data_IF_710679831030
#
_entry.id   IF_710679831030
#
_cell.length_a   1.000
_cell.length_b   1.000
_cell.length_c   1.000
_cell.angle_alpha   90.00
_cell.angle_beta   90.00
_cell.angle_gamma   90.00
#
_symmetry.space_group_name_H-M   'P 1'
#
loop_
_entity.id
_entity.type
_entity.pdbx_description
1 polymer ?
#
# COMPACT_ATOMS: atom_id res chain seq x y z
N UNK A 1 36.97 -26.62 -14.37
CA UNK A 1 36.36 -26.71 -13.85
C UNK A 1 35.63 -25.52 -12.52
N UNK A 2 34.19 -26.07 -12.76
CA UNK A 2 33.66 -25.19 -11.66
C UNK A 2 34.01 -24.96 -9.83
N UNK A 3 34.56 -23.69 -9.85
CA UNK A 3 34.26 -23.33 -8.31
C UNK A 3 32.93 -22.79 -8.12
N UNK A 4 31.98 -22.78 -8.47
CA UNK A 4 30.96 -22.06 -7.74
C UNK A 4 30.67 -21.07 -7.01
N UNK A 5 30.69 -20.08 -7.59
CA UNK A 5 30.13 -18.66 -7.08
C UNK A 5 28.72 -19.13 -6.03
N UNK A 6 28.94 -19.45 -5.16
CA UNK A 6 28.07 -19.38 -3.80
C UNK A 6 28.29 -17.83 -3.24
N UNK A 7 27.41 -17.34 -3.78
CA UNK A 7 26.69 -15.92 -3.70
C UNK A 7 25.96 -16.63 -2.06
N UNK A 8 26.76 -17.04 -1.03
CA UNK A 8 25.82 -17.11 0.44
C UNK A 8 24.94 -15.84 0.06
N UNK A 9 23.67 -16.34 -0.12
CA UNK A 9 22.50 -15.55 0.14
C UNK A 9 22.56 -15.36 1.78
N UNK A 10 23.06 -14.52 2.41
CA UNK A 10 22.80 -13.89 3.75
C UNK A 10 21.43 -14.15 4.33
N UNK A 11 21.37 -14.99 5.34
CA UNK A 11 20.03 -15.17 5.71
C UNK A 11 19.17 -13.95 6.17
N UNK A 12 18.29 -13.73 4.95
CA UNK A 12 17.36 -13.04 5.48
C UNK A 12 16.19 -12.99 6.54
N UNK A 13 16.58 -12.82 7.80
CA UNK A 13 15.27 -12.38 8.54
C UNK A 13 14.02 -11.62 8.23
N UNK A 14 13.27 -12.13 7.98
CA UNK A 14 12.17 -11.07 7.51
C UNK A 14 11.51 -10.51 8.64
N UNK A 15 11.87 -11.40 10.14
CA UNK A 15 11.15 -11.09 11.13
C UNK A 15 11.72 -9.79 12.10
N UNK A 16 13.42 -9.64 11.69
CA UNK A 16 14.21 -8.73 12.18
C UNK A 16 13.51 -7.17 12.91
N UNK A 17 12.43 -7.30 11.99
CA UNK A 17 11.79 -5.66 12.67
C UNK A 17 10.75 -5.82 13.94
N UNK A 18 10.99 -7.55 14.11
CA UNK A 18 10.24 -7.52 15.91
C UNK A 18 11.02 -7.78 16.87
N UNK A 19 12.26 -7.71 16.73
CA UNK A 19 12.75 -7.76 17.50
C UNK A 19 13.36 -6.55 18.73
N UNK A 20 12.85 -5.35 18.40
CA UNK A 20 12.79 -4.27 19.38
C UNK A 20 11.50 -3.58 18.86
N UNK A 21 10.49 -3.84 19.07
CA UNK A 21 9.32 -3.13 18.75
C UNK A 21 9.34 -1.53 19.57
N UNK A 22 9.27 -0.29 19.02
CA UNK A 22 9.01 0.82 19.77
C UNK A 22 7.58 0.66 19.22
N UNK A 23 6.84 0.96 20.05
CA UNK A 23 5.58 1.45 19.96
C UNK A 23 4.92 2.14 21.09
N UNK A 24 4.80 3.54 21.43
CA UNK A 24 4.64 4.17 22.56
C UNK A 24 2.81 4.11 22.56
N UNK A 25 2.33 3.95 23.16
CA UNK A 25 0.91 3.98 23.54
C UNK A 25 0.48 5.91 23.66
N UNK A 26 1.12 5.55 24.80
CA UNK A 26 0.72 6.95 25.51
C UNK A 26 1.17 8.71 25.23
N UNK A 27 1.15 9.01 23.93
CA UNK A 27 1.59 9.83 23.43
C UNK A 27 0.92 10.66 22.32
N UNK A 28 0.45 11.96 21.86
CA UNK A 28 -0.73 12.03 20.89
C UNK A 28 0.64 12.52 19.78
N UNK A 29 1.18 11.35 18.78
CA UNK A 29 2.61 11.72 18.24
C UNK A 29 1.91 11.44 16.33
N UNK A 30 0.01 11.17 16.55
CA UNK A 30 0.02 11.16 14.76
C UNK A 30 -1.39 11.53 15.15
N UNK A 31 -2.06 12.04 14.09
CA UNK A 31 -3.02 12.65 13.40
C UNK A 31 -4.40 11.90 13.68
N UNK A 32 -4.19 10.64 13.89
CA UNK A 32 -5.11 9.36 13.87
C UNK A 32 -4.95 8.68 15.55
N UNK A 33 -3.83 9.26 16.03
CA UNK A 33 -3.91 8.34 17.75
C UNK A 33 -5.13 8.62 18.50
N UNK A 34 -5.80 7.74 19.27
CA UNK A 34 -7.33 8.01 19.91
C UNK A 34 -8.56 8.22 18.71
N UNK A 35 -7.83 8.60 17.83
CA UNK A 35 -8.87 8.96 17.05
C UNK A 35 -9.57 7.55 15.95
N UNK A 36 -8.55 6.49 15.11
CA UNK A 36 -9.16 6.03 14.60
C UNK A 36 -8.17 4.60 15.75
N UNK A 37 -9.10 3.27 15.21
CA UNK A 37 -8.89 2.42 15.55
C UNK A 37 -8.80 1.15 14.73
N UNK A 38 -8.17 -0.25 14.73
CA UNK A 38 -8.44 -1.11 13.86
C UNK A 38 -9.88 -2.54 14.93
N UNK A 39 -10.34 -2.74 14.21
CA UNK A 39 -10.89 -3.76 14.97
C UNK A 39 -11.26 -5.12 13.36
N UNK A 40 -10.31 -6.21 14.01
CA UNK A 40 -10.78 -7.74 12.47
C UNK A 40 -11.14 -8.48 13.16
N UNK A 41 -11.89 -9.21 12.52
CA UNK A 41 -13.26 -10.10 13.46
C UNK A 41 -12.48 -11.30 13.41
N UNK A 42 -11.32 -11.92 12.90
CA UNK A 42 -11.03 -13.04 13.35
C UNK A 42 -9.01 -12.94 12.48
N UNK A 43 -8.32 -13.52 12.57
CA UNK A 43 -6.83 -13.78 12.27
C UNK A 43 -6.63 -15.37 11.67
N UNK A 44 -6.51 -15.61 10.42
CA UNK A 44 -6.10 -17.25 10.45
C UNK A 44 -4.53 -17.66 9.74
N UNK A 45 -3.94 -16.38 9.36
CA UNK A 45 -2.39 -16.40 9.12
C UNK A 45 -1.36 -15.54 9.85
N UNK A 46 -0.30 -16.19 10.48
CA UNK A 46 0.65 -15.48 10.72
C UNK A 46 1.13 -13.79 10.10
N UNK A 47 0.92 -14.19 8.69
CA UNK A 47 2.04 -12.70 7.75
C UNK A 47 0.40 -12.01 7.79
N UNK A 48 -0.90 -12.21 8.07
CA UNK A 48 -1.99 -10.76 8.34
C UNK A 48 -1.91 -10.51 9.50
N UNK A 49 -2.14 -11.29 10.78
CA UNK A 49 -1.31 -10.71 11.95
C UNK A 49 -0.09 -9.59 11.91
N UNK A 50 0.78 -9.81 11.25
CA UNK A 50 2.04 -8.96 11.23
C UNK A 50 1.83 -8.39 10.70
N UNK A 51 1.42 -8.09 9.49
CA UNK A 51 0.75 -6.74 8.48
C UNK A 51 0.10 -5.71 9.32
N UNK A 52 -1.29 -6.49 10.00
CA UNK A 52 -1.71 -5.70 10.69
C UNK A 52 -1.41 -4.88 11.87
N UNK A 53 -0.05 -5.26 12.84
CA UNK A 53 0.66 -5.05 13.48
C UNK A 53 1.85 -3.56 13.16
N UNK A 54 2.21 -3.94 11.69
CA UNK A 54 3.04 -2.83 11.15
C UNK A 54 1.82 -1.58 10.64
N UNK A 55 0.52 -1.81 9.84
CA UNK A 55 0.00 -1.10 9.39
C UNK A 55 -0.91 -0.23 11.01
N UNK A 56 -1.03 -0.74 11.98
CA UNK A 56 -1.32 -0.17 13.30
C UNK A 56 -0.22 1.02 13.83
N UNK A 57 1.01 0.48 13.59
CA UNK A 57 2.27 1.26 14.45
C UNK A 57 2.63 2.30 13.10
N UNK A 58 2.51 1.99 12.00
CA UNK A 58 2.58 2.97 10.80
C UNK A 58 1.51 4.55 10.74
N UNK A 59 0.23 4.06 11.02
CA UNK A 59 -0.81 4.80 11.51
C UNK A 59 -0.69 5.50 12.47
N UNK A 60 -0.16 5.26 13.65
CA UNK A 60 0.18 5.48 15.33
C UNK A 60 -1.00 5.50 15.78
N UNK A 61 -2.29 4.65 15.37
CA UNK A 61 -3.34 3.86 16.06
C UNK A 61 -2.72 3.06 17.79
N UNK A 62 -4.14 2.95 18.31
CA UNK A 62 -3.86 1.91 19.40
C UNK A 62 -3.36 0.71 19.05
N UNK A 63 -3.49 -0.74 20.05
CA UNK A 63 -3.27 -1.87 19.75
C UNK A 63 -4.61 -2.75 19.32
N UNK A 64 -4.65 -3.04 18.33
CA UNK A 64 -6.16 -3.60 16.90
C UNK A 64 -6.70 -4.78 17.92
N UNK A 65 -7.75 -4.72 17.63
CA UNK A 65 -8.84 -5.62 18.82
C UNK A 65 -9.22 -6.50 17.57
N UNK A 66 -9.12 -7.84 18.09
CA UNK A 66 -9.37 -9.18 17.60
C UNK A 66 -10.45 -9.69 17.95
N UNK A 67 -11.92 -10.16 17.51
CA UNK A 67 -13.06 -10.25 18.01
C UNK A 67 -13.11 -11.25 18.00
N UNK A 68 -12.84 -12.36 17.71
CA UNK A 68 -12.31 -13.99 17.73
C UNK A 68 -11.80 -14.25 19.17
N UNK A 69 -12.11 -15.28 19.61
CA UNK A 69 -11.00 -15.66 20.45
C UNK A 69 -9.56 -16.34 20.14
N UNK A 70 -9.34 -16.55 18.67
CA UNK A 70 -8.28 -16.60 18.30
C UNK A 70 -8.13 -18.25 18.74
N UNK A 71 -9.36 -19.54 19.16
CA UNK A 71 -8.78 -20.53 19.46
C UNK A 71 -8.15 -21.53 18.56
N UNK A 72 -8.66 -21.34 17.37
CA UNK A 72 -8.56 -22.41 16.02
C UNK A 72 -7.09 -21.69 14.93
N UNK A 73 -6.17 -20.69 16.06
CA UNK A 73 -5.34 -20.49 14.99
C UNK A 73 -4.41 -19.38 16.05
N UNK A 74 -2.87 -19.95 15.91
CA UNK A 74 -2.03 -19.07 16.54
C UNK A 74 -1.08 -18.48 15.60
N UNK A 75 -1.37 -17.51 15.34
CA UNK A 75 -0.09 -16.74 14.40
C UNK A 75 1.59 -16.93 14.73
N UNK A 76 2.10 -17.69 14.38
CA UNK A 76 3.39 -18.02 14.73
C UNK A 76 4.39 -17.44 13.63
N UNK A 77 5.24 -16.58 13.95
CA UNK A 77 6.49 -16.27 13.32
C UNK A 77 8.07 -17.37 13.66
N UNK A 78 8.47 -17.24 12.76
CA UNK A 78 10.01 -17.94 12.91
C UNK A 78 10.99 -16.85 13.54
N UNK A 79 10.33 -16.28 14.44
CA UNK A 79 11.63 -15.62 15.27
C UNK A 79 11.91 -16.32 16.45
N UNK A 80 13.54 -16.64 16.73
CA UNK A 80 14.15 -17.43 17.67
C UNK A 80 13.95 -16.77 18.59
N UNK A 81 12.92 -16.21 18.90
CA UNK A 81 12.68 -15.86 20.83
C UNK A 81 11.27 -15.79 21.19
N UNK A 82 10.09 -15.53 20.28
CA UNK A 82 8.71 -15.41 21.32
C UNK A 82 7.98 -14.99 19.90
N UNK A 83 7.57 -16.20 18.35
CA UNK A 83 6.72 -16.01 17.35
C UNK A 83 5.14 -15.67 17.49
N UNK A 84 4.72 -16.11 18.75
CA UNK A 84 3.35 -15.91 19.36
C UNK A 84 2.87 -14.55 20.24
N UNK A 85 3.83 -14.41 21.10
CA UNK A 85 3.95 -13.47 22.34
C UNK A 85 3.75 -12.00 21.60
N UNK A 86 4.52 -11.88 20.71
CA UNK A 86 4.10 -10.45 20.01
C UNK A 86 2.85 -9.85 19.56
N UNK A 87 2.31 -10.94 19.10
CA UNK A 87 0.93 -10.42 18.78
C UNK A 87 -0.19 -10.52 19.76
N UNK A 88 0.07 -11.10 20.68
CA UNK A 88 -0.82 -10.88 21.79
C UNK A 88 -0.46 -10.01 22.98
N UNK A 89 0.73 -9.70 23.05
CA UNK A 89 1.38 -8.07 23.56
C UNK A 89 1.00 -7.22 22.87
N UNK A 90 0.72 -7.29 21.63
CA UNK A 90 -0.01 -5.50 20.84
C UNK A 90 -0.85 -5.86 19.93
N UNK A 91 -2.14 -6.86 20.41
CA UNK A 91 -3.32 -7.00 20.16
C UNK A 91 -4.00 -6.97 21.21
N UNK A 92 -5.48 -6.91 21.28
CA UNK A 92 -6.29 -7.43 21.97
C UNK A 92 -7.32 -8.18 21.40
N UNK A 93 -7.21 -9.56 22.23
CA UNK A 93 -7.65 -10.77 21.74
C UNK A 93 -9.40 -10.78 22.34
N UNK A 94 -10.06 -11.53 21.73
CA UNK A 94 -11.44 -11.49 22.15
C UNK A 94 -11.94 -9.81 22.75
N UNK A 95 -11.86 -9.23 21.72
CA UNK A 95 -12.51 -7.74 22.51
C UNK A 95 -13.36 -7.81 21.72
N UNK A 96 -14.43 -6.44 21.95
CA UNK A 96 -15.75 -5.99 21.76
C UNK A 96 -15.49 -4.54 20.48
N UNK A 97 -16.27 -4.89 19.97
CA UNK A 97 -16.24 -3.80 18.91
C UNK A 97 -16.58 -2.30 19.74
N UNK A 98 -16.01 -1.22 19.65
CA UNK A 98 -16.30 -0.20 20.50
C UNK A 98 -18.19 0.47 20.43
N UNK A 99 -18.62 0.87 21.64
CA UNK A 99 -19.65 1.61 21.48
C UNK A 99 -19.56 2.90 21.37
N UNK A 100 -18.49 3.70 21.75
CA UNK A 100 -18.52 4.98 21.23
C UNK A 100 -18.12 5.57 20.01
N UNK A 101 -17.31 4.50 19.09
CA UNK A 101 -16.27 5.18 17.92
C UNK A 101 -17.63 4.84 17.20
N UNK A 102 -17.46 5.99 15.48
CA UNK A 102 -17.81 5.32 14.70
C UNK A 102 -17.72 3.93 14.10
N UNK A 103 -18.18 3.20 13.64
CA UNK A 103 -17.66 1.45 12.90
C UNK A 103 -18.35 1.47 11.84
N UNK A 104 -17.03 1.21 10.45
CA UNK A 104 -17.23 1.44 9.54
C UNK A 104 -16.65 -0.37 9.04
N UNK A 105 -17.53 -0.99 8.52
CA UNK A 105 -17.53 -2.19 7.77
C UNK A 105 -16.63 -1.74 6.35
N UNK A 106 -15.96 -2.62 6.47
CA UNK A 106 -14.58 -2.92 4.89
C UNK A 106 -15.33 -4.70 4.26
N UNK A 107 -16.40 -4.51 3.53
CA UNK A 107 -16.90 -5.09 2.96
C UNK A 107 -16.74 -5.60 1.14
N UNK A 108 -16.31 -6.25 1.03
CA UNK A 108 -16.45 -6.51 -0.75
C UNK A 108 -17.35 -5.93 -1.16
N UNK A 109 -18.22 -6.52 -0.75
CA UNK A 109 -19.99 -7.08 -1.27
C UNK A 109 -21.42 -6.39 -0.20
N UNK A 110 -21.70 -5.34 -0.25
CA UNK A 110 -22.97 -5.00 0.62
C UNK A 110 -23.38 -3.74 -0.02
N UNK A 111 -24.99 -4.15 -0.16
CA UNK A 111 -25.95 -3.16 -1.18
C UNK A 111 -25.99 -1.94 -0.88
N UNK A 112 -25.93 -1.29 -0.29
CA UNK A 112 -25.53 -0.21 0.71
C UNK A 112 -23.58 0.37 0.97
N UNK A 113 -22.91 -0.27 0.66
CA UNK A 113 -21.58 0.04 0.99
C UNK A 113 -21.14 1.21 0.35
N UNK A 114 -20.64 2.30 0.56
CA UNK A 114 -20.16 3.48 0.01
C UNK A 114 -18.88 2.86 -0.64
N UNK A 115 -18.37 3.86 -1.73
CA UNK A 115 -16.42 3.54 -2.18
C UNK A 115 -15.73 4.59 -1.39
N UNK A 116 -14.76 3.92 -1.04
CA UNK A 116 -14.05 3.87 -0.25
C UNK A 116 -13.36 5.93 0.04
N UNK A 117 -13.50 6.24 -1.19
CA UNK A 117 -13.19 7.82 -1.29
C UNK A 117 -14.46 8.38 -0.65
N UNK A 118 -15.73 8.10 -0.07
CA UNK A 118 -16.86 8.75 0.81
C UNK A 118 -16.17 8.41 1.60
N UNK A 119 -14.93 7.58 2.57
CA UNK A 119 -14.21 7.84 3.87
C UNK A 119 -13.65 8.86 4.27
N UNK A 120 -13.18 10.03 3.45
CA UNK A 120 -12.73 11.20 3.42
C UNK A 120 -13.43 12.21 4.09
N UNK A 121 -14.28 12.15 3.73
CA UNK A 121 -15.62 13.53 4.03
C UNK A 121 -16.10 12.61 5.17
N UNK A 122 -16.66 11.87 5.34
CA UNK A 122 -17.21 11.26 6.79
C UNK A 122 -16.12 11.33 7.84
N UNK A 123 -14.72 10.92 7.23
CA UNK A 123 -13.57 11.19 8.42
C UNK A 123 -13.84 12.89 8.55
N UNK A 124 -13.27 13.66 7.87
CA UNK A 124 -13.52 15.17 8.11
C UNK A 124 -14.72 15.37 8.69
N UNK A 125 -15.78 14.98 8.61
CA UNK A 125 -16.99 15.38 9.14
C UNK A 125 -17.34 15.18 10.71
N UNK A 126 -16.61 13.83 10.86
CA UNK A 126 -16.45 13.24 12.57
C UNK A 126 -15.42 13.60 13.06
N UNK A 127 -14.49 13.73 12.78
CA UNK A 127 -13.09 13.89 13.49
C UNK A 127 -12.97 16.03 13.48
N UNK A 128 -13.25 16.69 12.99
CA UNK A 128 -13.62 18.11 13.13
C UNK A 128 -14.34 18.37 14.35
N UNK A 129 -15.53 17.44 14.93
CA UNK A 129 -16.26 17.68 16.03
C UNK A 129 -15.39 18.18 17.08
N UNK A 130 -16.48 18.85 18.31
CA UNK A 130 -15.11 19.68 19.53
C UNK A 130 -14.62 18.15 20.37
N UNK A 131 -15.36 16.82 20.23
CA UNK A 131 -15.39 16.00 20.97
C UNK A 131 -15.65 14.75 20.35
N UNK A 132 -15.01 14.58 19.11
CA UNK A 132 -14.87 13.42 17.94
C UNK A 132 -14.73 12.03 18.78
N UNK A 133 -16.14 11.19 18.74
CA UNK A 133 -15.90 9.84 19.37
C UNK A 133 -14.71 8.77 18.68
N UNK A 134 -14.53 9.30 17.39
CA UNK A 134 -13.33 8.49 16.65
C UNK A 134 -14.18 7.38 15.31
N UNK A 135 -13.31 7.18 15.27
CA UNK A 135 -13.64 5.80 13.89
C UNK A 135 -12.88 4.80 14.18
N UNK A 136 -13.78 3.42 13.87
CA UNK A 136 -13.39 2.12 14.19
C UNK A 136 -13.72 1.73 12.88
N UNK A 137 -12.07 1.14 12.12
CA UNK A 137 -12.45 0.23 10.73
C UNK A 137 -12.16 -1.19 10.97
N UNK A 138 -13.43 -1.95 10.69
CA UNK A 138 -13.77 -3.32 10.80
C UNK A 138 -13.59 -4.27 10.03
N UNK A 139 -12.48 -4.97 9.83
CA UNK A 139 -12.33 -5.61 8.77
C UNK A 139 -12.75 -6.97 9.03
N UNK A 140 -13.04 -7.97 8.29
CA UNK A 140 -13.16 -9.74 7.49
C UNK A 140 -12.38 -10.21 7.59
N UNK A 141 -11.86 -11.71 7.81
CA UNK A 141 -11.25 -12.25 6.71
C UNK A 141 -11.70 -12.67 5.70
N UNK A 142 -10.92 -13.44 5.13
CA UNK A 142 -11.05 -14.39 3.78
C UNK A 142 -12.31 -14.79 2.38
N UNK A 143 -13.52 -14.50 3.94
CA UNK A 143 -15.07 -14.87 3.81
C UNK A 143 -15.70 -13.28 3.64
N UNK A 144 -15.11 -12.14 4.26
CA UNK A 144 -15.18 -11.12 4.74
C UNK A 144 -15.84 -11.15 5.82
N UNK A 145 -17.29 -10.36 6.57
CA UNK A 145 -17.35 -10.14 7.77
C UNK A 145 -18.57 -10.77 7.81
N UNK A 146 -19.02 -11.46 9.21
CA UNK A 146 -20.32 -11.97 9.84
C UNK A 146 -21.58 -11.00 9.42
N UNK A 147 -22.44 -11.43 9.11
CA UNK A 147 -23.43 -10.47 9.45
C UNK A 147 -24.01 -9.76 10.25
N UNK A 148 -23.86 -10.68 11.88
CA UNK A 148 -23.69 -10.34 12.82
C UNK A 148 -23.08 -8.87 13.11
N UNK A 149 -20.94 -9.11 12.67
CA UNK A 149 -20.93 -7.78 12.81
C UNK A 149 -20.58 -6.62 11.59
N UNK A 150 -21.02 -6.62 10.47
CA UNK A 150 -21.79 -5.85 9.82
C UNK A 150 -22.85 -5.26 10.21
N UNK A 151 -24.29 -6.15 10.86
CA UNK A 151 -25.33 -5.26 11.48
C UNK A 151 -25.21 -4.21 12.82
N UNK A 152 -23.46 -5.07 13.07
CA UNK A 152 -23.10 -3.71 14.31
C UNK A 152 -22.54 -2.74 13.82
N UNK A 153 -21.99 -2.53 12.45
CA UNK A 153 -21.67 -1.13 12.20
C UNK A 153 -22.39 -0.33 11.62
N UNK A 154 -21.95 0.87 11.87
CA UNK A 154 -22.90 2.30 11.13
C UNK A 154 -22.65 2.32 9.76
N UNK A 155 -22.11 1.72 8.98
CA UNK A 155 -21.85 2.23 7.85
C UNK A 155 -21.08 1.52 7.14
N UNK A 156 -21.29 0.79 5.27
CA UNK A 156 -20.27 -0.38 4.86
C UNK A 156 -19.49 0.49 3.89
N UNK A 157 -18.37 0.24 3.77
CA UNK A 157 -17.51 0.74 2.60
C UNK A 157 -16.64 -0.23 1.99
N UNK A 158 -16.73 -0.20 0.46
CA UNK A 158 -15.90 -1.18 -0.32
C UNK A 158 -14.18 -0.32 -0.66
N UNK A 159 -13.44 -1.57 -1.39
CA UNK A 159 -12.59 -0.47 -2.14
C UNK A 159 -12.86 -1.36 -3.53
N UNK A 160 -13.04 0.06 -4.38
CA UNK A 160 -13.33 0.41 -5.56
C UNK A 160 -12.10 -0.86 -6.77
N UNK A 161 -12.76 -1.43 -7.33
CA UNK A 161 -11.73 -2.15 -8.35
C UNK A 161 -11.76 -1.91 -9.89
N UNK A 162 -10.75 -1.95 -10.30
CA UNK A 162 -10.61 -1.85 -12.17
C UNK A 162 -10.19 -3.07 -12.92
N UNK A 163 -9.82 -4.12 -12.04
CA UNK A 163 -9.54 -5.28 -12.45
C UNK A 163 -10.17 -6.90 -12.18
N UNK A 164 -9.78 -7.45 -12.85
CA UNK A 164 -10.42 -9.06 -12.44
C UNK A 164 -10.51 -9.51 -10.70
N UNK A 165 -12.16 -9.59 -9.57
CA UNK A 165 -12.43 -9.42 -8.82
C UNK A 165 -11.91 -10.33 -8.04
N UNK A 166 -11.65 -10.12 -6.30
CA UNK A 166 -11.34 -11.14 -5.51
C UNK A 166 -9.74 -11.10 -5.54
N UNK A 167 -9.45 -10.06 -5.87
CA UNK A 167 -7.72 -9.70 -6.31
C UNK A 167 -7.30 -9.04 -4.84
N UNK A 168 -8.28 -8.29 -4.41
CA UNK A 168 -7.24 -7.49 -3.39
C UNK A 168 -7.01 -8.18 -1.80
N UNK A 169 -5.96 -7.72 -1.36
CA UNK A 169 -5.44 -8.36 0.51
C UNK A 169 -6.55 -7.76 1.21
N UNK A 170 -6.95 -8.39 2.31
CA UNK A 170 -7.78 -7.84 2.87
C UNK A 170 -6.93 -6.40 4.36
N UNK A 171 -5.95 -6.82 4.34
CA UNK A 171 -4.50 -5.90 4.89
C UNK A 171 -4.67 -4.69 4.16
N UNK A 172 -4.36 -4.90 2.33
CA UNK A 172 -3.98 -4.08 1.85
C UNK A 172 -5.40 -3.02 1.65
N UNK A 173 -6.58 -3.41 2.12
CA UNK A 173 -8.02 -3.01 1.96
C UNK A 173 -8.05 -2.11 3.45
N UNK A 174 -7.89 -2.61 4.45
CA UNK A 174 -7.95 -1.58 5.54
C UNK A 174 -6.50 -0.77 5.53
N UNK A 175 -5.15 -0.77 4.65
CA UNK A 175 -4.32 -0.04 4.40
C UNK A 175 -4.93 1.39 3.51
N UNK A 176 -5.61 1.33 2.54
CA UNK A 176 -6.21 2.37 1.64
C UNK A 176 -7.61 2.56 2.59
N UNK A 177 -7.97 1.90 3.71
CA UNK A 177 -9.50 2.81 3.83
C UNK A 177 -8.62 3.75 5.24
N UNK A 178 -7.41 3.27 6.31
CA UNK A 178 -7.15 3.66 7.26
C UNK A 178 -6.39 5.46 6.42
N UNK A 179 -5.51 4.92 5.33
CA UNK A 179 -5.22 6.38 4.63
C UNK A 179 -5.99 7.55 3.99
N UNK A 180 -7.30 6.53 3.70
CA UNK A 180 -8.47 7.46 3.84
C UNK A 180 -9.11 8.47 4.68
N UNK A 181 -8.87 7.50 6.06
CA UNK A 181 -9.20 8.41 7.10
C UNK A 181 -8.41 9.28 7.64
N UNK A 182 -6.86 9.12 7.35
CA UNK A 182 -5.80 9.82 7.77
C UNK A 182 -6.28 11.47 6.33
N UNK A 183 -6.38 11.14 5.42
CA UNK A 183 -6.71 12.08 4.33
C UNK A 183 -7.96 13.69 5.57
N UNK A 184 -8.70 12.77 5.73
CA UNK A 184 -9.92 13.25 6.13
C UNK A 184 -9.30 14.44 7.20
N UNK A 185 -8.48 13.42 8.33
CA UNK A 185 -8.40 13.95 9.45
C UNK A 185 -7.80 15.08 9.57
N UNK A 186 -5.89 15.10 8.43
CA UNK A 186 -5.28 16.17 8.16
C UNK A 186 -5.84 17.37 7.77
N UNK A 187 -7.30 17.15 6.98
CA UNK A 187 -7.72 18.75 6.23
C UNK A 187 -8.54 19.53 7.18
N UNK A 188 -8.87 18.54 8.52
CA UNK A 188 -9.73 18.89 10.02
C UNK A 188 -8.38 20.56 10.48
N UNK A 189 -7.05 20.65 9.90
CA UNK A 189 -5.93 21.36 10.80
C UNK A 189 -5.89 22.14 10.13
N UNK A 190 -6.32 22.37 8.81
CA UNK A 190 -5.90 23.82 8.17
C UNK A 190 -7.19 24.32 7.84
N UNK A 191 -6.57 25.58 8.72
CA UNK A 191 -7.97 27.03 8.48
C UNK A 191 -8.76 27.33 7.17
N UNK A 192 -8.26 26.55 6.08
CA UNK A 192 -9.08 27.07 4.52
C UNK A 192 -10.24 27.02 4.23
N UNK A 193 -11.16 28.09 5.16
CA UNK A 193 -12.69 27.84 4.81
C UNK A 193 -13.38 27.67 3.32
N UNK A 194 -12.25 27.38 2.69
CA UNK A 194 -12.52 27.12 1.10
C UNK A 194 -13.04 25.92 0.76
N UNK A 195 -14.16 25.03 1.47
CA UNK A 195 -14.92 24.09 1.08
C UNK A 195 -15.38 24.36 -0.23
N UNK A 196 -14.51 23.99 -1.53
CA UNK A 196 -15.13 23.32 -2.50
C UNK A 196 -15.98 22.23 -2.46
N UNK A 197 -17.39 22.31 -2.77
CA UNK A 197 -18.11 21.17 -2.41
C UNK A 197 -17.77 20.19 -3.54
N UNK A 198 -16.53 19.77 -3.54
CA UNK A 198 -16.11 19.23 -4.94
C UNK A 198 -14.84 18.41 -4.47
N UNK A 199 -14.46 17.51 -4.14
CA UNK A 199 -13.90 16.10 -4.45
C UNK A 199 -14.04 14.89 -3.43
N UNK A 200 -14.54 14.72 -3.71
CA UNK A 200 -15.15 13.36 -3.50
C UNK A 200 -14.34 12.45 -5.30
N UNK A 201 -13.26 12.17 -5.09
CA UNK A 201 -12.74 11.79 -6.38
C UNK A 201 -13.29 10.52 -6.70
N UNK A 202 -14.06 10.44 -7.77
CA UNK A 202 -14.78 9.89 -8.02
C UNK A 202 -14.29 8.83 -8.58
N UNK A 203 -14.56 7.59 -8.20
CA UNK A 203 -13.49 6.29 -8.90
C UNK A 203 -14.18 5.52 -10.04
N UNK A 204 -13.90 5.54 -11.14
CA UNK A 204 -14.34 4.62 -11.92
C UNK A 204 -14.20 3.06 -11.92
N UNK A 205 -13.67 2.45 -10.64
CA UNK A 205 -13.63 1.81 -10.25
C UNK A 205 -15.02 1.20 -9.71
N UNK A 206 -15.77 -0.13 -10.34
CA UNK A 206 -16.63 -0.68 -9.37
C UNK A 206 -16.42 -1.97 -8.01
N UNK A 207 -17.81 -1.96 -7.47
CA UNK A 207 -17.41 -2.75 -6.38
C UNK A 207 -17.42 -4.18 -6.39
N UNK A 208 -16.64 -4.94 -5.83
CA UNK A 208 -16.47 -6.09 -5.82
C UNK A 208 -17.35 -7.14 -5.63
N UNK A 209 -18.27 -7.36 -6.56
CA UNK A 209 -19.52 -8.57 -6.17
C UNK A 209 -18.98 -10.11 -6.29
N UNK A 210 -19.92 -10.16 -4.74
CA UNK A 210 -19.91 -12.04 -4.19
C UNK A 210 -21.36 -12.38 -3.87
N UNK A 211 -21.92 -13.15 -4.83
CA UNK A 211 -23.11 -13.43 -5.09
C UNK A 211 -24.40 -13.14 -4.85
N UNK A 212 -24.23 -11.65 -5.50
CA UNK A 212 -25.68 -10.75 -6.19
C UNK A 212 -26.14 -10.95 -7.66
N UNK A 213 -27.29 -11.58 -7.63
CA UNK A 213 -28.09 -11.14 -8.85
C UNK A 213 -28.31 -9.70 -9.32
N UNK A 214 -28.24 -9.06 -9.19
CA UNK A 214 -28.18 -7.66 -10.01
C UNK A 214 -27.08 -7.26 -10.54
N UNK A 215 -27.24 -7.12 -11.68
CA UNK A 215 -25.98 -6.46 -12.93
C UNK A 215 -26.45 -5.20 -13.46
N UNK A 216 -25.27 -4.20 -13.16
CA UNK A 216 -26.00 -3.12 -13.69
C UNK A 216 -25.10 -3.17 -15.51
N UNK A 217 -25.97 -2.60 -16.10
CA UNK A 217 -26.00 -2.36 -17.39
C UNK A 217 -24.29 -1.54 -17.96
N UNK A 218 -23.50 -2.25 -18.48
CA UNK A 218 -22.16 -1.51 -18.49
C UNK A 218 -21.24 -1.88 -17.25
N UNK A 219 -21.91 -2.36 -16.57
CA UNK A 219 -20.39 -2.86 -15.10
C UNK A 219 -19.39 -3.95 -15.64
N UNK A 220 -18.44 -3.75 -14.73
CA UNK A 220 -17.43 -4.46 -15.59
C UNK A 220 -17.11 -5.71 -14.82
N UNK A 221 -17.28 -6.69 -15.83
CA UNK A 221 -16.90 -8.93 -15.31
C UNK A 221 -16.29 -8.70 -14.06
N UNK A 222 -17.19 -9.26 -13.17
CA UNK A 222 -16.47 -9.51 -12.01
C UNK A 222 -16.40 -11.17 -12.13
N UNK A 223 -15.67 -11.44 -10.54
CA UNK A 223 -15.07 -12.91 -10.65
C UNK A 223 -16.22 -13.94 -11.38
N UNK A 224 -17.96 -14.04 -10.96
CA UNK A 224 -18.61 -15.00 -11.21
C UNK A 224 -18.98 -14.38 -12.96
N UNK A 225 -18.91 -13.45 -13.54
CA UNK A 225 -19.07 -13.45 -15.24
C UNK A 225 -17.22 -13.81 -15.80
N UNK A 226 -16.49 -13.91 -14.89
CA UNK A 226 -15.31 -14.06 -15.66
C UNK A 226 -15.29 -15.93 -15.38
N UNK A 227 -15.83 -16.59 -14.68
CA UNK A 227 -15.72 -17.62 -13.87
C UNK A 227 -15.40 -19.08 -15.44
N UNK A 228 -16.52 -18.73 -16.37
CA UNK A 228 -16.80 -19.38 -17.62
C UNK A 228 -15.48 -18.78 -18.64
N UNK A 229 -14.83 -17.73 -18.36
CA UNK A 229 -13.65 -17.33 -19.35
C UNK A 229 -12.46 -17.47 -19.17
N UNK A 230 -11.89 -18.08 -20.22
CA UNK A 230 -10.19 -18.57 -20.23
C UNK A 230 -9.46 -17.39 -19.67
N UNK A 231 -8.29 -17.53 -19.36
CA UNK A 231 -7.45 -16.38 -18.61
C UNK A 231 -6.63 -15.67 -20.04
N UNK A 232 -6.98 -16.27 -21.14
CA UNK A 232 -6.55 -15.34 -22.43
C UNK A 232 -8.10 -14.68 -22.30
N UNK A 233 -8.80 -14.74 -22.27
CA UNK A 233 -10.06 -14.26 -22.47
C UNK A 233 -9.62 -12.80 -21.41
N UNK A 234 -9.80 -12.90 -19.88
CA UNK A 234 -9.75 -12.33 -19.01
C UNK A 234 -8.61 -11.10 -19.47
N UNK A 235 -7.38 -11.50 -19.57
CA UNK A 235 -6.50 -10.88 -20.32
C UNK A 235 -6.39 -9.99 -21.15
N UNK A 236 -7.59 -10.31 -22.40
CA UNK A 236 -8.07 -9.45 -23.79
C UNK A 236 -9.08 -8.49 -22.86
N UNK A 237 -10.30 -8.71 -22.59
CA UNK A 237 -10.77 -7.74 -21.32
C UNK A 237 -10.35 -6.94 -20.91
N UNK A 238 -9.18 -7.26 -19.87
CA UNK A 238 -8.44 -6.06 -18.99
C UNK A 238 -7.72 -5.23 -19.82
N UNK A 239 -7.42 -5.73 -21.11
CA UNK A 239 -6.07 -4.82 -21.88
C UNK A 239 -6.94 -4.29 -22.31
N UNK A 240 -7.81 -4.17 -22.91
CA UNK A 240 -9.35 -3.20 -24.04
C UNK A 240 -9.72 -2.55 -22.68
N UNK A 241 -10.26 -2.85 -21.53
CA UNK A 241 -10.18 -1.43 -20.92
C UNK A 241 -8.78 -0.87 -20.25
N UNK A 242 -8.36 -1.12 -20.25
CA UNK A 242 -6.89 -0.44 -20.14
C UNK A 242 -6.74 0.80 -20.96
N UNK A 243 -7.07 0.77 -22.27
CA UNK A 243 -7.63 1.47 -23.39
C UNK A 243 -8.18 3.02 -23.09
N UNK A 244 -9.31 2.78 -22.21
CA UNK A 244 -10.10 3.68 -21.81
C UNK A 244 -9.40 4.68 -20.39
N UNK A 245 -8.21 3.99 -20.14
CA UNK A 245 -7.75 5.46 -18.85
C UNK A 245 -7.04 6.03 -19.53
N UNK A 246 -6.97 7.48 -18.80
CA UNK A 246 -6.10 8.50 -19.36
C UNK A 246 -4.54 8.25 -19.01
N UNK A 247 -4.15 7.14 -18.24
CA UNK A 247 -3.07 7.10 -17.90
C UNK A 247 -2.55 5.20 -17.21
N UNK A 248 -1.95 5.12 -17.94
CA UNK A 248 -1.40 3.51 -17.61
C UNK A 248 -0.85 3.59 -15.64
N UNK A 249 -0.95 2.66 -15.60
CA UNK A 249 0.25 2.30 -14.20
C UNK A 249 0.49 0.77 -14.23
N UNK A 250 1.64 0.98 -13.78
CA UNK A 250 2.15 -0.53 -13.37
C UNK A 250 3.65 -0.66 -12.42
N UNK A 251 4.24 -1.69 -12.02
CA UNK A 251 5.17 -1.55 -10.94
C UNK A 251 6.23 -2.25 -11.34
N UNK A 252 7.04 -2.12 -10.99
CA UNK A 252 8.73 -2.28 -10.64
C UNK A 252 8.77 -2.90 -9.87
N UNK A 253 9.42 -3.82 -9.30
CA UNK A 253 9.81 -4.68 -8.27
C UNK A 253 11.43 -5.21 -8.02
N UNK A 254 12.00 -4.41 -7.11
CA UNK A 254 13.51 -4.73 -6.70
C UNK A 254 12.95 -6.20 -6.05
N UNK A 255 14.09 -7.27 -6.33
CA UNK A 255 13.44 -8.73 -5.69
C UNK A 255 15.11 -9.40 -5.27
N UNK A 256 15.89 -8.85 -4.54
CA UNK A 256 17.22 -9.64 -4.71
C UNK A 256 17.24 -10.80 -3.65
N UNK A 257 16.44 -10.35 -2.26
CA UNK A 257 16.08 -11.38 -1.22
C UNK A 257 15.32 -12.18 -0.95
N UNK A 258 14.37 -11.99 -1.68
CA UNK A 258 12.96 -12.92 -1.94
C UNK A 258 11.77 -12.60 -1.00
N UNK A 259 11.37 -11.38 -1.66
CA UNK A 259 10.22 -10.44 -1.09
C UNK A 259 8.66 -11.37 -0.88
N UNK A 260 8.36 -11.80 0.22
CA UNK A 260 7.52 -12.63 0.80
C UNK A 260 6.10 -11.65 0.20
N UNK A 261 6.22 -10.14 0.30
CA UNK A 261 4.68 -9.38 -0.43
C UNK A 261 4.61 -9.64 -1.76
N UNK A 262 4.99 -9.85 -2.82
CA UNK A 262 4.85 -10.03 -3.85
C UNK A 262 4.25 -10.37 -4.56
N UNK A 263 3.23 -11.19 -3.90
CA UNK A 263 2.55 -12.13 -4.10
C UNK A 263 0.97 -11.48 -4.47
N UNK A 264 0.92 -10.36 -3.05
CA UNK A 264 -0.22 -9.57 -2.54
C UNK A 264 -0.03 -8.42 -3.33
N UNK A 265 1.43 -7.86 -3.54
CA UNK A 265 1.47 -6.47 -4.50
C UNK A 265 1.41 -6.93 -6.24
N UNK A 266 1.20 -8.11 -6.66
CA UNK A 266 0.48 -8.62 -8.05
C UNK A 266 -1.08 -8.72 -8.26
N UNK A 267 -1.57 -9.13 -7.23
CA UNK A 267 -2.70 -9.15 -6.81
C UNK A 267 -3.53 -7.46 -6.31
N UNK A 268 -2.60 -6.51 -5.96
CA UNK A 268 -2.98 -5.14 -5.56
C UNK A 268 -2.84 -4.58 -7.17
N UNK A 269 -2.15 -4.92 -7.98
CA UNK A 269 -1.62 -4.54 -9.68
C UNK A 269 -2.67 -4.89 -10.34
N UNK A 270 -3.37 -6.18 -10.41
CA UNK A 270 -4.82 -6.55 -10.50
C UNK A 270 -5.85 -6.25 -10.22
N UNK A 271 -5.65 -5.64 -9.41
CA UNK A 271 -6.92 -5.13 -8.49
C UNK A 271 -7.28 -3.38 -9.15
N UNK A 272 -6.32 -2.94 -9.59
CA UNK A 272 -5.96 -1.53 -10.08
C UNK A 272 -5.32 -1.53 -11.68
N UNK A 273 -5.91 -2.51 -12.22
CA UNK A 273 -5.67 -3.37 -13.52
C UNK A 273 -4.48 -2.43 -14.02
N UNK A 274 -3.44 -2.93 -13.31
CA UNK A 274 -1.94 -2.41 -13.96
C UNK A 274 -2.09 -3.03 -15.41
N UNK A 275 -0.78 -2.07 -16.27
CA UNK A 275 -0.41 -2.84 -17.35
C UNK A 275 0.45 -4.13 -17.47
N UNK A 276 1.44 -3.77 -16.66
CA UNK A 276 2.59 -4.80 -16.16
C UNK A 276 2.52 -5.22 -14.59
N UNK A 277 3.65 -5.85 -14.16
CA UNK A 277 4.37 -6.18 -13.38
C UNK A 277 5.94 -6.76 -13.53
N UNK A 278 7.14 -5.59 -13.65
CA UNK A 278 8.63 -6.36 -13.76
C UNK A 278 8.82 -6.21 -12.18
N UNK A 279 9.92 -7.89 -12.55
CA UNK A 279 10.47 -7.95 -10.98
C UNK A 279 11.53 -8.42 -11.72
N UNK A 280 12.69 -7.70 -10.85
CA UNK A 280 14.36 -7.36 -11.45
C UNK A 280 14.87 -8.53 -9.99
N UNK A 281 16.03 -9.32 -10.55
CA UNK A 281 17.06 -10.04 -10.34
C UNK A 281 16.55 -11.49 -10.07
N UNK A 282 15.81 -12.08 -8.75
CA UNK A 282 15.56 -13.37 -8.18
C UNK A 282 13.86 -13.17 -9.38
N UNK A 283 14.12 -14.20 -10.02
CA UNK A 283 13.24 -14.38 -11.19
C UNK A 283 11.92 -15.66 -10.68
N UNK A 284 11.72 -15.42 -9.42
CA UNK A 284 10.97 -16.58 -8.67
C UNK A 284 10.11 -15.55 -7.09
N UNK A 285 8.71 -15.94 -7.14
CA UNK A 285 8.31 -15.43 -6.04
C UNK A 285 7.27 -16.55 -5.60
N UNK A 286 6.57 -16.56 -4.22
CA UNK A 286 5.85 -17.68 -4.02
C UNK A 286 3.83 -17.42 -4.69
N UNK A 287 3.54 -17.91 -5.53
CA UNK A 287 2.83 -17.97 -6.27
C UNK A 287 1.50 -18.55 -5.33
N UNK A 288 1.59 -18.67 -4.29
CA UNK A 288 0.47 -19.29 -3.53
C UNK A 288 0.05 -17.89 -2.83
N UNK A 289 0.44 -16.83 -2.90
CA UNK A 289 0.19 -15.57 -2.10
C UNK A 289 -1.15 -14.76 -3.49
N UNK A 290 -0.38 -15.14 -4.59
CA UNK A 290 -1.25 -14.76 -5.88
C UNK A 290 -2.69 -14.98 -6.08
N UNK A 291 -3.21 -16.49 -5.33
CA UNK A 291 -4.77 -16.62 -5.78
C UNK A 291 -5.09 -16.71 -7.19
N UNK A 292 -4.09 -16.80 -8.36
CA UNK A 292 -4.51 -17.43 -9.72
C UNK A 292 -4.12 -15.95 -10.40
N UNK A 293 -3.96 -14.60 -9.90
CA UNK A 293 -4.05 -13.58 -10.25
C UNK A 293 -2.71 -13.64 -11.01
N UNK A 294 -2.08 -14.34 -11.01
CA UNK A 294 -0.52 -13.92 -11.90
C UNK A 294 -0.75 -14.96 -13.19
N UNK A 295 -1.75 -15.27 -13.58
CA UNK A 295 -2.18 -16.22 -14.57
C UNK A 295 -2.92 -15.32 -15.55
N UNK A 296 -3.59 -13.95 -15.07
CA UNK A 296 -4.23 -12.77 -15.73
C UNK A 296 -3.49 -11.45 -16.11
N UNK A 297 -2.21 -11.33 -14.67
CA UNK A 297 -1.39 -10.22 -15.00
C UNK A 297 -0.24 -10.97 -15.65
N UNK A 298 -0.14 -9.36 -16.62
CA UNK A 298 1.15 -9.96 -17.27
C UNK A 298 2.55 -9.40 -16.48
N UNK A 299 3.68 -10.39 -16.27
CA UNK A 299 4.86 -10.32 -14.98
C UNK A 299 5.72 -10.41 -16.01
N UNK A 300 7.16 -9.75 -16.34
CA UNK A 300 8.54 -9.70 -16.59
C UNK A 300 9.06 -10.14 -15.73
N UNK A 301 10.44 -10.65 -16.18
CA UNK A 301 11.06 -10.65 -14.84
C UNK A 301 12.80 -9.74 -15.87
N UNK A 302 13.18 -9.79 -15.36
CA UNK A 302 14.60 -9.13 -15.46
C UNK A 302 15.63 -9.71 -14.38
N UNK A 303 17.11 -9.86 -14.91
CA UNK A 303 18.21 -10.26 -14.35
C UNK A 303 18.76 -9.10 -13.42
N UNK A 304 18.60 -7.89 -14.90
CA UNK A 304 19.46 -6.20 -14.39
C UNK A 304 18.70 -4.92 -15.20
N UNK A 305 17.92 -4.31 -15.09
CA UNK A 305 17.72 -2.81 -15.27
C UNK A 305 18.47 -2.47 -16.74
N UNK A 306 19.95 -3.19 -16.84
CA UNK A 306 20.47 -2.93 -17.40
C UNK A 306 20.28 -3.30 -19.07
N UNK A 307 19.29 -4.43 -18.96
CA UNK A 307 18.81 -5.28 -19.97
C UNK A 307 17.82 -4.43 -21.05
N UNK A 308 18.70 -4.27 -22.42
CA UNK A 308 17.75 -3.83 -23.19
C UNK A 308 16.29 -4.15 -23.13
N UNK A 309 16.38 -5.15 -22.86
CA UNK A 309 14.00 -5.68 -22.98
C UNK A 309 13.85 -4.99 -21.61
N UNK A 310 14.71 -4.93 -20.90
CA UNK A 310 13.67 -4.26 -19.32
C UNK A 310 13.88 -2.19 -20.21
N UNK A 311 14.70 -2.08 -20.28
CA UNK A 311 14.63 -0.99 -20.97
C UNK A 311 13.52 -0.48 -21.71
N UNK A 312 13.33 -1.33 -22.69
CA UNK A 312 12.41 -1.07 -23.71
C UNK A 312 10.79 -1.23 -23.11
N UNK A 313 10.68 -2.20 -22.25
CA UNK A 313 9.47 -2.11 -21.53
C UNK A 313 9.14 -0.80 -20.96
N UNK A 314 10.06 -0.46 -20.13
CA UNK A 314 10.08 0.78 -19.05
C UNK A 314 9.74 2.63 -19.92
N UNK A 315 9.97 1.97 -21.25
CA UNK A 315 9.95 3.33 -22.31
C UNK A 315 8.64 4.16 -22.29
N UNK A 316 8.50 5.29 -22.45
CA UNK A 316 6.80 6.30 -21.97
C UNK A 316 6.74 5.89 -20.36
N UNK A 317 7.05 5.35 -19.74
CA UNK A 317 6.67 5.41 -18.49
C UNK A 317 7.39 6.31 -17.33
N UNK A 318 7.33 7.43 -16.35
CA UNK A 318 7.77 8.25 -15.28
C UNK A 318 8.30 7.04 -14.34
N UNK A 319 8.63 6.98 -14.02
CA UNK A 319 9.86 6.27 -12.92
C UNK A 319 9.34 7.03 -11.30
N UNK A 320 8.09 6.34 -10.70
CA UNK A 320 8.30 6.97 -9.36
C UNK A 320 9.38 6.06 -7.93
N UNK A 321 9.52 6.87 -6.91
CA UNK A 321 10.17 5.67 -6.00
C UNK A 321 9.26 5.61 -5.11
N UNK A 322 8.94 4.26 -4.78
CA UNK A 322 7.64 4.31 -3.68
C UNK A 322 8.38 4.29 -2.76
N UNK A 323 8.84 5.18 -1.36
CA UNK A 323 9.35 5.16 -0.20
C UNK A 323 9.03 4.39 0.68
N UNK A 324 9.93 3.37 1.12
CA UNK A 324 10.09 2.35 1.99
C UNK A 324 9.33 2.55 3.57
N UNK A 325 9.65 3.59 4.39
CA UNK A 325 9.74 4.04 5.75
C UNK A 325 10.29 3.12 6.75
N UNK A 326 11.61 2.42 5.99
CA UNK A 326 12.18 1.50 7.20
C UNK A 326 13.79 2.32 7.48
N UNK A 327 13.55 2.35 8.84
CA UNK A 327 14.77 3.32 9.64
C UNK A 327 16.10 1.77 9.59
N UNK A 328 15.41 0.66 9.52
CA UNK A 328 16.45 -0.67 10.33
C UNK A 328 16.85 -1.98 9.88
N UNK A 329 17.21 -2.31 8.69
CA UNK A 329 17.17 -3.63 7.98
C UNK A 329 18.34 -3.78 7.05
N UNK A 330 18.69 -3.34 5.54
CA UNK A 330 19.78 -3.70 4.67
C UNK A 330 19.97 -2.41 4.46
N UNK A 331 20.86 -1.52 4.27
CA UNK A 331 21.28 -0.33 3.56
C UNK A 331 21.94 -0.63 2.27
N UNK A 332 22.00 -0.65 1.25
CA UNK A 332 22.51 -0.63 0.08
C UNK A 332 23.34 0.18 -0.27
N UNK A 333 24.77 0.03 0.31
CA UNK A 333 26.28 0.47 0.40
C UNK A 333 26.75 0.48 -0.85
N UNK A 334 27.17 1.28 -2.08
CA UNK A 334 28.04 0.61 -2.45
C UNK A 334 29.54 0.87 -1.31
N UNK A 335 30.32 -0.34 -1.06
CA UNK A 335 31.36 0.32 -0.68
C UNK A 335 32.21 0.33 -1.96
N UNK A 336 33.65 1.19 -1.36
CA UNK A 336 34.40 1.77 -2.99
C UNK A 336 35.29 -0.25 -3.56
N UNK A 337 35.51 -0.10 -4.18
CA UNK A 337 35.96 -1.37 -5.38
C UNK A 337 36.92 -1.93 -4.38
N UNK A 338 36.60 -3.27 -3.97
CA UNK A 338 37.40 -3.70 -2.86
C UNK A 338 36.95 -3.85 -1.38
N UNK A 339 35.47 -3.32 -0.95
CA UNK A 339 35.26 -3.49 0.61
C UNK A 339 34.82 -5.08 0.90
N UNK A 340 35.10 -5.39 1.62
CA UNK A 340 34.53 -6.51 2.28
C UNK A 340 33.19 -6.41 2.10
N UNK A 341 32.85 -7.38 1.34
CA UNK A 341 31.58 -8.09 1.29
C UNK A 341 30.55 -8.70 2.66
N UNK A 342 31.45 -8.68 3.34
CA UNK A 342 30.91 -8.85 4.95
C UNK A 342 30.60 -7.73 5.67
N UNK A 343 30.75 -7.08 5.18
CA UNK A 343 30.20 -5.42 6.02
C UNK A 343 29.31 -5.12 5.25
N UNK A 344 28.36 -5.67 4.07
CA UNK A 344 27.17 -5.57 3.98
C UNK A 344 25.95 -5.99 4.66
N UNK A 345 26.55 -6.16 6.24
CA UNK A 345 25.78 -7.04 6.77
C UNK A 345 24.04 -6.63 7.39
N UNK A 346 23.90 -7.36 6.93
CA UNK A 346 21.93 -7.38 7.37
C UNK A 346 21.96 -7.55 8.96
N UNK A 347 21.25 -6.74 9.48
CA UNK A 347 20.13 -6.68 10.62
C UNK A 347 21.26 -5.66 11.94
N UNK A 348 20.53 -4.49 12.10
CA UNK A 348 20.04 -3.66 13.44
C UNK A 348 21.76 -3.79 14.11
N UNK A 349 22.58 -2.84 13.67
CA UNK A 349 23.55 -2.24 14.58
C UNK A 349 22.94 -1.27 14.76
N UNK A 350 22.45 -0.79 16.43
CA UNK A 350 22.13 0.29 16.68
C UNK A 350 22.88 1.48 17.08
N UNK A 351 24.24 1.19 17.12
CA UNK A 351 25.64 1.57 16.42
C UNK A 351 26.06 2.25 15.29
N UNK A 352 25.52 1.79 14.22
CA UNK A 352 26.19 2.16 13.20
C UNK A 352 25.56 3.45 12.51
N UNK A 353 26.68 4.20 12.41
CA UNK A 353 26.61 5.91 12.18
C UNK A 353 25.94 5.93 11.27
N UNK A 354 25.52 5.13 10.09
CA UNK A 354 24.73 5.07 8.94
C UNK A 354 23.46 4.67 9.27
N UNK A 355 22.98 3.85 10.04
CA UNK A 355 21.56 3.71 10.62
C UNK A 355 21.65 4.79 11.57
N UNK A 356 22.20 5.19 12.48
CA UNK A 356 21.57 6.48 13.04
C UNK A 356 21.45 7.48 12.16
N UNK A 357 22.09 8.15 11.24
CA UNK A 357 22.36 9.27 10.36
C UNK A 357 20.38 8.68 9.63
N UNK A 358 20.44 7.58 9.16
CA UNK A 358 18.90 7.39 8.48
C UNK A 358 17.64 7.66 9.27
N UNK A 359 17.97 7.16 10.87
CA UNK A 359 17.01 7.14 11.44
C UNK A 359 16.47 8.55 11.94
N UNK A 360 17.85 9.59 11.99
CA UNK A 360 17.50 10.98 12.68
C UNK A 360 17.20 11.56 11.44
N UNK A 361 16.77 11.75 10.20
CA UNK A 361 16.09 11.98 9.22
C UNK A 361 14.43 11.94 9.32
N UNK A 362 14.06 11.26 10.35
CA UNK A 362 12.58 10.95 10.78
C UNK A 362 12.25 10.48 9.06
N UNK A 363 12.61 9.90 8.09
CA UNK A 363 12.20 9.76 7.10
C UNK A 363 12.18 11.08 5.92
N UNK A 364 12.60 12.56 6.62
CA UNK A 364 12.13 13.37 5.69
C UNK A 364 13.96 12.91 4.80
N UNK A 365 13.76 13.34 3.55
CA UNK A 365 14.88 13.16 2.44
C UNK A 365 15.24 14.64 1.97
N UNK A 366 16.10 14.84 3.67
CA UNK A 366 16.70 16.43 3.44
C UNK A 366 17.57 16.52 2.41
N UNK A 367 18.53 17.13 2.37
CA UNK A 367 19.83 17.32 1.82
C UNK A 367 20.40 16.77 2.23
N UNK A 368 20.87 16.36 3.66
CA UNK A 368 22.00 15.90 4.63
C UNK A 368 21.42 14.21 4.76
N UNK A 369 20.49 13.67 4.31
CA UNK A 369 19.86 12.62 4.16
C UNK A 369 20.86 11.47 3.45
N UNK A 370 21.35 10.48 3.86
CA UNK A 370 22.35 9.54 2.76
C UNK A 370 21.79 8.61 1.72
N UNK A 371 20.75 9.07 1.51
CA UNK A 371 19.92 8.57 0.02
C UNK A 371 20.04 9.96 -1.13
N UNK A 372 19.67 11.05 -0.31
CA UNK A 372 19.63 12.56 -1.03
C UNK A 372 21.23 13.07 -1.31
N UNK A 373 22.37 12.66 -0.15
CA UNK A 373 23.92 12.95 -0.43
C UNK A 373 23.90 11.98 -1.97
N UNK A 374 23.65 11.31 -1.93
CA UNK A 374 24.07 9.93 -2.85
C UNK A 374 23.40 10.37 -4.39
N UNK A 375 21.95 11.09 -4.32
CA UNK A 375 21.14 11.12 -5.08
C UNK A 375 20.47 12.57 -5.21
N UNK A 376 21.16 13.51 -5.66
CA UNK A 376 20.44 14.82 -5.06
C UNK A 376 19.11 15.10 -5.67
N UNK A 377 18.65 14.10 -6.95
CA UNK A 377 17.58 14.84 -7.22
C UNK A 377 16.24 14.34 -6.83
N UNK A 378 16.61 12.94 -5.56
CA UNK A 378 15.39 12.33 -4.88
C UNK A 378 14.92 13.52 -4.10
N UNK A 379 15.49 14.34 -3.43
CA UNK A 379 14.92 15.17 -2.63
C UNK A 379 13.89 16.42 -3.17
N UNK A 380 14.19 16.66 -4.63
CA UNK A 380 13.25 17.76 -5.16
C UNK A 380 11.65 17.72 -5.83
N UNK A 381 11.41 16.37 -5.62
CA UNK A 381 10.03 16.26 -6.26
C UNK A 381 9.47 14.72 -5.77
N UNK A 382 8.99 15.42 -4.05
CA UNK A 382 8.23 14.54 -3.55
C UNK A 382 6.62 14.64 -4.01
N UNK A 383 5.73 13.49 -3.54
CA UNK A 383 4.70 12.72 -3.66
C UNK A 383 4.46 12.88 -3.17
N UNK A 384 3.04 13.05 -1.96
CA UNK A 384 2.25 12.81 -1.24
C UNK A 384 1.25 12.02 -1.60
N UNK A 385 0.90 10.89 -1.04
CA UNK A 385 -0.32 10.26 -1.64
C UNK A 385 -1.59 10.90 -0.45
N UNK A 386 -1.65 11.49 0.41
CA UNK A 386 -2.10 12.37 1.71
C UNK A 386 -2.57 13.49 1.11
N UNK A 387 -1.92 14.38 0.09
CA UNK A 387 -2.28 15.55 -0.46
C UNK A 387 -2.75 15.23 -1.76
N UNK A 388 -4.14 16.15 -1.82
CA UNK A 388 -4.86 15.97 -3.42
C UNK A 388 -4.70 16.61 -4.47
N UNK A 389 -3.62 18.01 -3.56
CA UNK A 389 -3.27 18.69 -4.96
C UNK A 389 -1.78 18.70 -5.47
N UNK A 390 -0.81 18.06 -4.07
CA UNK A 390 0.43 17.63 -4.78
C UNK A 390 0.36 16.65 -5.83
N UNK A 391 -0.21 15.40 -5.94
CA UNK A 391 -0.71 14.65 -6.49
C UNK A 391 -1.14 14.52 -8.24
N UNK A 392 -2.28 15.33 -8.33
CA UNK A 392 -2.99 16.06 -9.05
C UNK A 392 -1.86 16.81 -10.08
N UNK A 393 -1.25 17.65 -9.22
CA UNK A 393 -0.85 18.53 -10.18
C UNK A 393 0.99 17.37 -10.96
N UNK A 394 1.19 16.56 -9.89
CA UNK A 394 2.46 15.72 -10.34
C UNK A 394 2.00 14.45 -11.71
N UNK A 395 0.45 13.99 -10.93
CA UNK A 395 -0.09 13.10 -12.80
C UNK A 395 -0.17 14.58 -14.02
N UNK A 396 -0.79 15.79 -13.89
CA UNK A 396 -1.01 16.27 -14.92
C UNK A 396 0.24 16.70 -15.37
N UNK A 397 1.35 16.64 -14.36
CA UNK A 397 2.63 17.04 -15.22
C UNK A 397 2.90 15.83 -16.23
N UNK A 398 3.00 14.35 -15.67
CA UNK A 398 3.25 13.07 -16.14
C UNK A 398 2.20 13.38 -17.84
N UNK A 399 1.04 13.53 -17.73
CA UNK A 399 0.13 13.97 -19.02
C UNK A 399 0.81 14.73 -19.31
N UNK A 400 1.29 16.20 -19.24
CA UNK A 400 1.90 17.50 -20.37
C UNK A 400 3.38 16.70 -21.11
N UNK A 401 3.71 15.70 -20.32
CA UNK A 401 4.97 15.13 -21.14
C UNK A 401 4.44 14.18 -21.88
N UNK A 402 3.28 14.05 -22.28
CA UNK A 402 2.87 12.49 -23.03
C UNK A 402 3.58 11.63 -23.29
N UNK A 403 3.58 11.07 -21.37
CA UNK A 403 4.34 9.69 -21.30
C UNK A 403 3.19 8.85 -21.16
N UNK A 404 3.08 7.64 -21.54
CA UNK A 404 2.57 6.50 -21.24
C UNK A 404 1.58 6.26 -20.03
N UNK A 405 2.75 6.54 -18.85
CA UNK A 405 2.01 6.26 -17.83
C UNK A 405 3.09 6.78 -16.55
N UNK A 406 2.58 5.89 -15.09
CA UNK A 406 3.59 6.03 -13.95
C UNK A 406 4.09 4.77 -13.75
N UNK A 407 5.44 4.45 -13.65
CA UNK A 407 5.54 2.90 -12.82
C UNK A 407 6.68 3.39 -11.50
N UNK A 408 5.22 2.36 -10.96
CA UNK A 408 5.92 2.80 -9.39
C UNK A 408 6.98 1.67 -9.06
N UNK A 409 8.48 2.13 -8.68
CA UNK A 409 9.50 1.52 -8.30
C UNK A 409 9.32 1.12 -6.91
N UNK A 410 9.31 0.01 -6.78
CA UNK A 410 8.97 -0.60 -5.12
C UNK A 410 10.02 -1.16 -4.53
N UNK A 411 10.51 -0.55 -3.89
CA UNK A 411 11.89 -1.54 -3.14
C UNK A 411 11.88 -2.84 -2.36
N UNK A 412 12.96 -3.44 -2.07
CA UNK A 412 12.46 -4.80 -1.56
C UNK A 412 12.15 -4.35 -0.27
N UNK A 413 11.44 -5.27 1.08
CA UNK A 413 10.65 -5.55 2.41
C UNK A 413 12.30 -5.04 3.15
N UNK A 414 12.27 -4.02 4.12
CA UNK A 414 13.65 -4.71 4.64
C UNK A 414 14.61 -3.77 4.00
N UNK A 415 14.87 -3.24 2.77
CA UNK A 415 15.91 -2.48 2.91
C UNK A 415 15.62 -0.89 1.49
N UNK A 416 16.77 -0.10 2.01
CA UNK A 416 16.82 0.98 1.25
C UNK A 416 16.90 0.57 0.03
N UNK A 417 15.45 2.15 -0.63
CA UNK A 417 15.94 1.56 -2.02
C UNK A 417 17.29 1.43 -2.88
N UNK A 418 17.46 0.57 -3.27
CA UNK A 418 18.59 -0.08 -4.58
C UNK A 418 18.92 1.02 -5.20
N UNK A 419 20.32 1.32 -5.49
CA UNK A 419 20.87 2.41 -6.65
C UNK A 419 20.59 2.45 -7.74
N UNK A 420 20.16 1.09 -8.18
CA UNK A 420 19.49 1.07 -9.67
C UNK A 420 18.28 1.77 -10.23
N UNK A 421 17.14 1.25 -8.48
CA UNK A 421 15.88 2.16 -8.90
C UNK A 421 16.19 3.96 -8.53
N UNK A 422 17.08 4.30 -7.26
CA UNK A 422 16.94 5.77 -7.68
C UNK A 422 17.49 6.46 -8.83
N UNK A 423 18.57 5.93 -9.18
CA UNK A 423 19.21 6.51 -10.72
C UNK A 423 18.16 6.39 -11.52
N UNK A 424 16.73 5.76 -11.63
CA UNK A 424 15.80 5.74 -12.84
C UNK A 424 14.46 6.43 -12.18
N UNK A 425 14.84 6.70 -10.84
CA UNK A 425 13.42 7.17 -10.20
C UNK A 425 13.24 8.92 -10.47
N UNK A 426 12.26 9.29 -11.02
CA UNK A 426 12.04 10.64 -11.23
C UNK A 426 11.64 12.05 -10.20
N UNK A 427 11.04 10.85 -9.19
CA UNK A 427 10.22 11.60 -8.10
C UNK A 427 10.03 10.36 -6.84
N UNK A 428 10.14 11.10 -5.33
CA UNK A 428 9.98 9.75 -4.52
C UNK A 428 8.27 10.05 -4.00
N UNK A 429 7.95 9.51 -3.63
CA UNK A 429 6.45 9.28 -3.23
C UNK A 429 5.80 8.84 -1.88
N UNK A 430 5.87 9.15 -1.25
CA UNK A 430 5.28 8.85 0.40
C UNK A 430 3.71 8.43 0.39
N UNK A 431 3.47 7.34 1.08
CA UNK A 431 1.97 7.23 1.44
C UNK A 431 1.83 7.78 2.50
N UNK A 432 2.36 8.37 3.32
CA UNK A 432 2.18 9.53 4.46
C UNK A 432 3.38 10.50 4.13
N UNK A 433 2.70 12.14 4.61
CA UNK A 433 3.81 13.11 4.51
C UNK A 433 4.62 12.76 6.13
N UNK A 434 5.95 12.25 6.52
CA UNK A 434 6.29 11.87 7.60
C UNK A 434 6.36 12.52 8.80
N UNK A 435 5.86 14.13 8.40
CA UNK A 435 5.45 15.27 9.57
C UNK A 435 3.90 14.75 9.99
N UNK A 436 2.97 13.71 9.36
CA UNK A 436 1.80 13.04 10.17
C UNK A 436 2.14 11.85 10.69
N UNK A 437 3.47 11.39 11.00
CA UNK A 437 3.77 10.36 11.44
C UNK A 437 4.36 10.73 12.88
N UNK A 438 4.48 9.40 13.92
CA UNK A 438 5.01 9.42 15.00
C UNK A 438 6.73 9.35 14.82
N UNK A 439 7.37 10.23 15.95
CA UNK A 439 8.67 9.88 15.04
C UNK A 439 9.33 9.12 16.24
N UNK A 440 9.07 8.63 16.94
CA UNK A 440 9.69 7.51 18.01
C UNK A 440 8.61 6.55 17.46
N UNK A 441 7.90 5.77 17.01
CA UNK A 441 7.26 4.68 16.63
C UNK A 441 8.19 4.40 15.88
N UNK A 442 8.43 2.74 15.41
CA UNK A 442 9.16 1.83 14.79
C UNK A 442 8.20 1.38 13.24
N UNK A 443 8.53 2.19 12.69
CA UNK A 443 7.86 2.16 10.97
C UNK A 443 8.71 1.60 10.01
N UNK A 444 7.72 1.21 8.92
CA UNK A 444 7.99 0.45 7.95
C UNK A 444 6.49 -0.11 7.47
N UNK A 445 6.11 0.35 6.07
CA UNK A 445 4.94 -0.32 5.95
C UNK A 445 5.53 -1.15 4.71
N UNK A 446 4.89 -2.76 4.71
CA UNK A 446 5.56 -3.54 3.80
C UNK A 446 4.70 -3.00 1.86
N UNK A 447 5.82 -3.67 1.22
CA UNK A 447 5.26 -3.12 -0.34
C UNK A 447 3.75 -3.23 -0.51
N UNK A 448 3.33 -4.76 -0.03
CA UNK A 448 1.70 -4.76 0.33
C UNK A 448 1.00 -4.06 0.52
N UNK A 449 1.32 -3.12 1.18
CA UNK A 449 0.12 -2.09 1.89
C UNK A 449 0.45 -0.93 0.85
N UNK A 450 1.55 -0.39 1.18
CA UNK A 450 1.95 0.72 0.37
C UNK A 450 1.99 0.49 -1.32
N UNK A 451 1.82 -0.62 -1.50
CA UNK A 451 1.25 -0.26 -2.83
C UNK A 451 -0.08 -0.17 -3.28
N UNK A 452 -0.65 -0.71 -2.48
CA UNK A 452 -2.51 -0.64 -2.52
C UNK A 452 -2.69 0.51 -2.26
N UNK A 453 -2.26 1.34 -1.54
CA UNK A 453 -2.43 2.40 -1.05
C UNK A 453 -1.91 3.76 -2.29
N UNK A 454 -0.88 3.56 -3.12
CA UNK A 454 -0.20 3.90 -3.88
C UNK A 454 -1.58 3.73 -4.66
N UNK A 455 -2.04 2.98 -5.63
CA UNK A 455 -2.40 2.58 -6.87
C UNK A 455 -3.29 3.15 -6.79
N UNK A 456 -4.45 2.76 -5.38
CA UNK A 456 -5.74 3.86 -5.31
C UNK A 456 -6.10 5.04 -5.18
N UNK A 457 -4.68 5.66 -5.36
CA UNK A 457 -4.75 7.11 -5.12
C UNK A 457 -4.43 8.16 -6.07
N UNK A 458 -3.13 6.89 -6.91
CA UNK A 458 -3.41 7.10 -8.68
C UNK A 458 -4.32 7.35 -9.39
N UNK A 459 -4.78 6.26 -9.10
CA UNK A 459 -5.97 5.86 -10.13
C UNK A 459 -7.33 6.87 -9.70
N UNK A 460 -7.95 7.18 -8.44
CA UNK A 460 -8.62 7.63 -7.82
C UNK A 460 -8.25 9.33 -8.58
N UNK A 461 -7.12 9.47 -8.70
CA UNK A 461 -6.55 10.85 -8.71
C UNK A 461 -6.61 11.15 -10.56
N UNK A 462 -6.58 10.07 -11.02
CA UNK A 462 -6.15 10.31 -12.70
C UNK A 462 -7.41 10.58 -12.88
N UNK A 463 -8.46 9.57 -12.68
CA UNK A 463 -9.52 9.59 -12.99
C UNK A 463 -10.55 10.75 -12.92
N UNK A 464 -10.23 11.73 -11.36
CA UNK A 464 -10.89 12.71 -11.23
C UNK A 464 -10.22 14.03 -11.64
N UNK A 465 -9.19 13.73 -12.52
CA UNK A 465 -8.88 14.70 -13.85
C UNK A 465 -9.15 14.17 -15.17
N UNK A 466 -10.12 13.55 -15.30
CA UNK A 466 -10.81 13.22 -16.71
C UNK A 466 -12.47 13.62 -16.89
N UNK A 467 -12.75 13.14 -15.65
CA UNK A 467 -14.21 13.93 -15.54
C UNK A 467 -14.29 15.55 -15.26
N UNK A 468 -13.30 16.48 -15.09
CA UNK A 468 -12.88 18.03 -15.22
C UNK A 468 -13.11 18.05 -16.58
N UNK A 469 -12.54 17.45 -17.58
CA UNK A 469 -12.20 17.84 -19.21
C UNK A 469 -14.00 17.50 -19.60
N UNK A 470 -14.54 16.48 -19.00
CA UNK A 470 -16.09 16.11 -20.15
C UNK A 470 -17.28 17.11 -19.43
N UNK A 471 -16.73 18.56 -19.37
CA UNK A 471 -18.02 19.08 -19.47
C UNK A 471 -18.60 19.00 -20.72
N UNK A 472 -20.02 18.93 -21.19
CA UNK A 472 -20.16 18.46 -22.42
C UNK A 472 -20.33 20.42 -23.31
N UNK A 473 -20.17 20.86 -24.00
CA UNK A 473 -20.66 21.88 -24.69
C UNK A 473 -21.92 21.52 -25.27
N UNK A 474 -22.48 22.33 -24.35
CA UNK A 474 -23.91 22.06 -25.17
C UNK A 474 -24.05 22.87 -26.37
N UNK A 475 -25.08 22.58 -27.20
CA UNK A 475 -24.26 22.20 -28.74
C UNK A 475 -25.96 23.16 -28.02
N UNK A 476 -26.06 24.59 -28.81
CA UNK A 476 -27.10 25.57 -28.79
C UNK A 476 -27.25 24.85 -30.70
N UNK A 477 -28.37 24.22 -30.86
CA UNK A 477 -28.98 24.11 -32.05
C UNK A 477 -30.40 23.73 -32.12
#
# INVERSE_FOLDING_TARGET
MLLCNLKRLVHKDFDAWGYHIQWPQNQVLSPLTGKLSFAVEDIKFAYNAWSLLRLAMFFGVHHPKILSNMTKTTPSMDIMLSGNRLFFMHSRVNANLSRSKFRVALTPNHPHALPVQHLVQLAHCRLSKPQPAGIELVLGMENGLSQKVVDACDVCTFIPQYGSIGSLSMLSALAIAAHAVLRGAVKTGSNTSHLSNSVVCTSQGHMPQSNSSAQEKNALPHKKDLLDCSNIAIKALLKDRRRGYSLQLSLLIYNELGDRNIGAVIRNANAFNCEYVAIVNRRRFNRRGTLGTEKVQDIYFFKTLQEQQARRLLEGYEIWLLYPYYPNLLVHTNGPEGGDPDRSSTFLRHEDPILQAWGASQHHLTSEHPLTLRFPHLSKHAVFLDDDSSLTCCIQDVKRKNLRGILLAVPEEGSSPHPSLCELSRRVVYVTSPSFLPQQTQRGLNPALSTAVALERLRSAADGLSSMYETPTRLSG
#
